data_IF_599843439853
#
_entry.id   IF_599843439853
#
_cell.length_a   1.000
_cell.length_b   1.000
_cell.length_c   1.000
_cell.angle_alpha   90.00
_cell.angle_beta   90.00
_cell.angle_gamma   90.00
#
_symmetry.space_group_name_H-M   'P 1'
#
loop_
_entity.id
_entity.type
_entity.pdbx_description
1 polymer ?
#
# COMPACT_ATOMS: atom_id res chain seq x y z
N UNK A 1 -19.92 37.64 35.23
CA UNK A 1 -18.57 36.90 34.67
C UNK A 1 -18.15 37.62 33.66
N UNK A 2 -16.86 37.99 33.36
CA UNK A 2 -15.95 37.88 31.86
C UNK A 2 -16.17 36.75 31.38
N UNK A 3 -16.61 36.89 30.16
CA UNK A 3 -16.19 35.94 28.95
C UNK A 3 -14.61 35.74 28.57
N UNK A 4 -14.30 34.39 28.84
CA UNK A 4 -12.69 33.92 28.63
C UNK A 4 -12.49 34.32 26.97
N UNK A 5 -11.06 34.75 26.79
CA UNK A 5 -10.83 34.99 25.46
C UNK A 5 -9.61 33.90 24.95
N UNK A 6 -9.72 33.60 24.09
CA UNK A 6 -7.99 32.84 23.64
C UNK A 6 -7.74 33.70 22.61
N UNK A 7 -6.41 33.94 22.83
CA UNK A 7 -5.25 34.78 22.04
C UNK A 7 -5.23 33.97 20.40
N UNK A 8 -4.91 34.38 19.28
CA UNK A 8 -5.33 34.17 17.93
C UNK A 8 -6.44 32.98 17.64
N UNK A 9 -7.63 33.39 18.21
CA UNK A 9 -8.74 32.12 17.97
C UNK A 9 -9.48 31.62 16.72
N UNK A 10 -8.48 32.07 15.77
CA UNK A 10 -9.22 31.59 14.45
C UNK A 10 -7.79 30.20 14.44
N UNK A 11 -6.84 31.05 14.47
CA UNK A 11 -5.57 30.04 14.45
C UNK A 11 -5.71 28.77 15.18
N UNK A 12 -6.15 28.99 16.54
CA UNK A 12 -6.25 27.77 17.25
C UNK A 12 -7.35 27.04 17.05
N UNK A 13 -8.36 27.82 16.66
CA UNK A 13 -9.62 26.53 16.49
C UNK A 13 -8.77 26.06 15.37
N UNK A 14 -8.18 26.05 14.04
CA UNK A 14 -7.58 25.34 13.73
C UNK A 14 -7.07 24.03 14.27
N UNK A 15 -6.08 24.81 14.69
CA UNK A 15 -4.63 23.71 15.21
C UNK A 15 -5.63 23.00 16.43
N UNK A 16 -7.02 23.10 17.07
CA UNK A 16 -7.99 22.00 18.06
C UNK A 16 -8.45 21.43 17.28
N UNK A 17 -8.96 21.72 16.22
CA UNK A 17 -9.47 20.61 14.76
C UNK A 17 -8.52 19.38 14.42
N UNK A 18 -7.58 19.75 14.16
CA UNK A 18 -6.47 18.86 13.34
C UNK A 18 -5.65 18.11 15.18
N UNK A 19 -5.66 18.83 15.82
CA UNK A 19 -5.29 17.63 17.21
C UNK A 19 -6.49 16.85 17.09
N UNK A 20 -7.73 17.01 17.20
CA UNK A 20 -9.08 16.25 17.41
C UNK A 20 -8.82 15.35 16.41
N UNK A 21 -8.68 15.23 15.05
CA UNK A 21 -8.59 14.44 13.99
C UNK A 21 -7.10 13.75 14.52
N UNK A 22 -6.20 13.81 15.13
CA UNK A 22 -5.00 13.07 15.49
C UNK A 22 -5.32 11.71 15.56
N UNK A 23 -5.72 11.46 16.65
CA UNK A 23 -5.88 10.33 17.25
C UNK A 23 -7.43 9.34 17.00
N UNK A 24 -7.69 8.20 17.26
CA UNK A 24 -8.95 7.44 17.13
C UNK A 24 -10.09 7.78 18.09
N UNK A 25 -9.40 7.72 19.47
CA UNK A 25 -9.90 8.23 21.22
C UNK A 25 -10.94 9.68 20.55
N UNK A 26 -9.71 10.94 20.05
CA UNK A 26 -10.20 12.19 19.99
C UNK A 26 -11.42 12.14 18.91
N UNK A 27 -11.21 11.62 17.89
CA UNK A 27 -12.44 11.53 16.85
C UNK A 27 -13.47 10.91 17.23
N UNK A 28 -13.62 9.68 17.84
CA UNK A 28 -14.84 9.54 18.87
C UNK A 28 -15.39 10.07 19.70
N UNK A 29 -14.39 10.85 20.58
CA UNK A 29 -14.88 12.18 21.72
C UNK A 29 -15.68 12.99 20.94
N UNK A 30 -15.20 13.48 19.99
CA UNK A 30 -15.64 14.50 19.16
C UNK A 30 -17.45 14.50 18.68
N UNK A 31 -17.69 12.52 17.88
CA UNK A 31 -18.53 12.51 17.63
C UNK A 31 -19.69 12.36 18.83
N UNK A 32 -19.13 12.08 19.69
CA UNK A 32 -19.98 11.72 20.78
C UNK A 32 -20.10 12.98 21.74
N UNK A 33 -18.80 13.82 21.38
CA UNK A 33 -19.91 15.52 21.80
C UNK A 33 -21.07 16.08 20.32
N UNK A 34 -21.15 15.63 19.33
CA UNK A 34 -21.51 16.10 18.40
C UNK A 34 -23.17 15.27 19.17
N UNK A 35 -22.91 14.16 18.93
CA UNK A 35 -24.33 13.67 19.79
C UNK A 35 -25.20 14.10 20.69
N UNK A 36 -24.00 14.31 21.50
CA UNK A 36 -24.96 14.71 23.10
C UNK A 36 -25.28 15.94 22.79
N UNK A 37 -24.78 16.93 22.02
CA UNK A 37 -25.44 18.49 21.65
C UNK A 37 -26.79 18.33 21.06
N UNK A 38 -26.55 16.99 19.77
CA UNK A 38 -28.05 16.93 19.32
C UNK A 38 -29.10 16.51 20.33
N UNK A 39 -28.78 15.27 21.16
CA UNK A 39 -29.90 15.10 22.62
C UNK A 39 -30.13 16.22 23.60
N UNK A 40 -29.46 17.15 23.29
CA UNK A 40 -29.61 18.74 24.18
C UNK A 40 -30.33 19.58 23.39
N UNK A 41 -31.08 18.74 21.99
CA UNK A 41 -31.97 19.50 21.37
C UNK A 41 -31.11 20.55 20.30
N UNK A 42 -30.32 20.56 20.49
CA UNK A 42 -29.54 20.83 19.19
C UNK A 42 -29.70 21.03 17.72
N UNK A 43 -30.09 21.51 16.73
CA UNK A 43 -30.29 20.95 15.30
C UNK A 43 -29.03 20.48 14.75
N UNK A 44 -29.07 19.38 13.48
CA UNK A 44 -27.60 19.38 13.23
C UNK A 44 -27.08 20.39 12.41
N UNK A 45 -27.52 21.73 12.07
CA UNK A 45 -27.35 23.10 11.73
C UNK A 45 -26.47 23.48 12.46
N UNK A 46 -26.64 23.79 13.48
CA UNK A 46 -26.35 24.42 14.83
C UNK A 46 -24.71 23.52 15.54
N UNK A 47 -25.12 22.10 15.84
CA UNK A 47 -24.21 21.41 15.81
C UNK A 47 -22.46 21.67 14.95
N UNK A 48 -23.03 21.27 13.45
CA UNK A 48 -22.06 21.30 12.20
C UNK A 48 -21.54 23.03 12.87
N UNK A 49 -22.03 23.85 12.85
CA UNK A 49 -21.96 25.11 12.89
C UNK A 49 -20.61 25.42 13.93
N UNK A 50 -21.59 24.89 14.99
CA UNK A 50 -20.19 24.56 16.79
C UNK A 50 -18.89 24.18 16.29
N UNK A 51 -18.89 22.95 15.54
CA UNK A 51 -17.68 22.09 15.40
C UNK A 51 -17.22 22.05 14.13
N UNK A 52 -17.83 23.00 13.59
CA UNK A 52 -17.00 23.04 12.11
C UNK A 52 -17.00 21.72 11.20
N UNK A 53 -18.13 21.50 11.07
CA UNK A 53 -18.73 19.95 9.80
C UNK A 53 -19.72 20.60 9.26
N UNK A 54 -19.93 19.67 8.38
CA UNK A 54 -21.32 19.67 7.74
C UNK A 54 -22.45 19.03 7.82
N UNK A 55 -23.83 19.33 8.07
CA UNK A 55 -24.67 19.28 8.65
C UNK A 55 -25.63 18.04 8.68
N UNK A 56 -24.87 17.66 7.16
CA UNK A 56 -24.72 15.59 6.53
C UNK A 56 -23.73 14.90 7.71
N UNK A 57 -22.86 15.51 7.70
CA UNK A 57 -21.60 14.94 8.81
C UNK A 57 -22.53 14.32 10.27
N UNK A 58 -23.14 15.31 10.97
CA UNK A 58 -23.70 15.21 12.28
C UNK A 58 -24.79 14.36 11.79
N UNK A 59 -25.56 14.61 10.83
CA UNK A 59 -26.52 13.79 11.03
C UNK A 59 -26.05 12.13 10.60
N UNK A 60 -24.82 12.26 10.13
CA UNK A 60 -24.50 10.46 9.97
C UNK A 60 -24.07 9.97 11.18
N UNK A 61 -23.37 10.77 12.03
CA UNK A 61 -22.95 10.12 13.35
C UNK A 61 -24.08 10.07 14.54
N UNK A 62 -25.46 10.82 14.17
CA UNK A 62 -26.47 10.34 15.04
C UNK A 62 -27.51 9.08 14.60
N UNK A 63 -27.13 8.94 12.92
CA UNK A 63 -27.75 7.79 11.92
C UNK A 63 -27.21 6.69 12.64
N UNK A 64 -25.75 6.83 12.93
CA UNK A 64 -25.21 5.55 13.31
C UNK A 64 -25.11 5.40 14.58
N UNK A 65 -25.06 6.48 15.62
CA UNK A 65 -25.37 6.07 16.84
C UNK A 65 -26.91 5.28 16.94
N UNK A 66 -27.84 5.51 16.56
CA UNK A 66 -29.65 5.30 16.53
C UNK A 66 -29.34 3.73 15.98
N UNK A 67 -28.17 3.33 15.13
CA UNK A 67 -28.38 2.22 14.43
C UNK A 67 -27.75 1.19 15.47
N UNK A 68 -26.30 1.69 15.93
CA UNK A 68 -25.29 0.56 16.74
C UNK A 68 -24.57 1.23 18.10
N UNK A 69 -25.76 1.93 18.36
CA UNK A 69 -25.05 3.08 19.71
C UNK A 69 -23.67 3.31 19.83
N UNK A 70 -23.34 3.47 20.62
CA UNK A 70 -21.22 3.62 21.22
C UNK A 70 -20.70 3.30 20.09
N UNK A 71 -20.88 2.03 19.63
CA UNK A 71 -19.82 1.18 18.67
C UNK A 71 -20.05 1.83 16.95
N UNK A 72 -21.64 2.73 16.81
CA UNK A 72 -21.50 3.25 15.83
C UNK A 72 -20.53 5.16 15.36
N UNK A 73 -19.96 5.15 16.85
CA UNK A 73 -19.22 6.58 16.41
C UNK A 73 -17.30 5.91 16.44
N UNK A 74 -17.27 5.24 16.58
CA UNK A 74 -15.82 4.36 16.67
C UNK A 74 -15.00 4.52 15.60
N UNK A 75 -14.10 4.61 15.05
CA UNK A 75 -13.27 4.81 13.57
C UNK A 75 -13.75 3.73 12.77
N UNK A 76 -14.46 3.46 11.95
CA UNK A 76 -13.86 1.62 11.41
C UNK A 76 -12.90 1.61 10.26
N UNK A 77 -12.03 0.39 11.01
CA UNK A 77 -11.13 0.33 10.09
C UNK A 77 -11.31 0.28 8.53
N UNK A 78 -10.98 1.23 7.45
CA UNK A 78 -11.06 1.36 6.52
C UNK A 78 -10.46 0.57 5.52
N UNK A 79 -10.69 -0.54 5.27
CA UNK A 79 -10.35 -1.17 4.16
C UNK A 79 -9.91 -0.81 3.30
N UNK A 80 -8.47 -0.46 2.76
CA UNK A 80 -8.44 0.70 1.51
C UNK A 80 -9.05 -0.09 0.39
N UNK A 81 -8.54 0.49 -0.93
CA UNK A 81 -9.16 -0.12 -2.13
C UNK A 81 -8.87 -1.49 -2.38
N UNK A 82 -9.66 -2.40 -2.56
CA UNK A 82 -9.74 -3.57 -2.73
C UNK A 82 -8.21 -3.66 -3.60
N UNK A 83 -7.33 -4.50 -3.33
CA UNK A 83 -6.22 -5.11 -3.99
C UNK A 83 -6.89 -6.00 -4.87
N UNK A 84 -6.51 -6.04 -6.71
CA UNK A 84 -6.62 -6.32 -7.27
C UNK A 84 -6.27 -7.28 -7.34
N UNK A 85 -5.06 -8.28 -6.42
CA UNK A 85 -5.14 -9.93 -6.24
C UNK A 85 -5.12 -9.74 -4.76
N UNK A 86 -6.36 -10.69 -4.50
CA UNK A 86 -6.52 -11.67 -3.52
C UNK A 86 -5.30 -12.23 -2.79
N UNK A 87 -5.63 -12.16 -1.40
CA UNK A 87 -4.02 -12.35 -0.75
C UNK A 87 -3.68 -14.00 -1.09
N UNK A 88 -5.05 -14.99 -1.45
CA UNK A 88 -4.55 -16.32 -1.78
C UNK A 88 -3.84 -16.24 -2.95
N UNK A 89 -4.15 -15.78 -3.84
CA UNK A 89 -3.15 -15.36 -5.44
C UNK A 89 -2.55 -15.03 -5.27
N UNK A 90 -1.90 -13.68 -4.19
CA UNK A 90 -0.73 -13.78 -4.22
C UNK A 90 0.47 -14.69 -3.90
N UNK A 91 -0.03 -15.57 -2.93
CA UNK A 91 0.95 -16.58 -1.83
C UNK A 91 1.20 -17.64 -3.20
N UNK A 92 -0.11 -17.91 -4.05
CA UNK A 92 0.44 -18.51 -5.05
C UNK A 92 1.33 -18.19 -6.37
N UNK A 93 1.52 -17.02 -6.81
CA UNK A 93 2.26 -15.82 -7.15
C UNK A 93 3.78 -15.95 -6.91
N UNK A 94 3.94 -15.96 -5.47
CA UNK A 94 5.14 -15.88 -4.70
C UNK A 94 5.48 -17.31 -4.94
N UNK A 95 4.95 -18.47 -4.69
CA UNK A 95 5.44 -19.73 -4.72
C UNK A 95 5.81 -20.24 -6.53
N UNK A 96 4.80 -19.87 -7.24
CA UNK A 96 5.15 -20.00 -8.66
C UNK A 96 6.60 -19.30 -8.82
N UNK A 97 6.80 -17.84 -8.42
CA UNK A 97 7.76 -16.90 -8.78
C UNK A 97 9.37 -17.80 -8.17
N UNK A 98 9.07 -18.60 -7.40
CA UNK A 98 10.25 -18.99 -6.62
C UNK A 98 10.95 -20.26 -7.03
N UNK A 99 9.67 -21.05 -8.26
CA UNK A 99 9.95 -21.68 -9.49
C UNK A 99 10.78 -21.63 -10.39
N UNK A 100 11.67 -22.25 -11.58
CA UNK A 100 12.25 -21.79 -12.76
C UNK A 100 10.87 -21.45 -13.50
N UNK A 101 10.39 -20.64 -14.58
CA UNK A 101 9.53 -20.42 -15.55
C UNK A 101 9.44 -22.04 -16.47
N UNK A 102 10.76 -22.42 -16.82
CA UNK A 102 10.91 -23.94 -17.24
C UNK A 102 9.54 -25.09 -17.06
N UNK A 103 9.79 -24.88 -15.32
CA UNK A 103 9.27 -25.95 -14.79
C UNK A 103 7.94 -25.53 -14.44
N UNK A 104 7.22 -24.78 -14.71
CA UNK A 104 5.82 -24.16 -15.24
C UNK A 104 5.48 -24.21 -16.60
N UNK A 105 5.85 -25.13 -17.85
CA UNK A 105 6.00 -25.13 -19.03
C UNK A 105 6.30 -23.62 -20.08
N UNK A 106 7.29 -22.69 -19.62
CA UNK A 106 7.46 -22.00 -20.22
C UNK A 106 8.94 -21.95 -21.18
N UNK A 107 9.27 -21.23 -21.93
CA UNK A 107 10.60 -21.20 -22.38
C UNK A 107 11.81 -20.53 -22.19
N UNK A 108 11.52 -19.02 -21.43
CA UNK A 108 12.61 -18.89 -20.90
C UNK A 108 12.84 -19.51 -19.16
N UNK A 109 13.95 -19.52 -18.86
CA UNK A 109 14.80 -19.69 -17.94
C UNK A 109 14.65 -18.48 -16.57
N UNK A 110 14.15 -17.44 -16.76
CA UNK A 110 13.92 -16.48 -16.11
C UNK A 110 12.58 -15.35 -15.61
N UNK A 111 12.31 -15.34 -14.74
CA UNK A 111 10.94 -14.68 -14.86
C UNK A 111 11.83 -13.24 -15.06
N UNK A 112 10.72 -12.85 -16.00
CA UNK A 112 10.70 -10.93 -16.18
C UNK A 112 9.30 -10.86 -16.09
N UNK A 113 8.94 -9.25 -16.65
CA UNK A 113 7.96 -8.44 -16.29
C UNK A 113 6.42 -8.90 -17.26
N UNK A 114 7.07 -9.32 -18.80
CA UNK A 114 6.23 -9.56 -19.48
C UNK A 114 5.52 -10.91 -19.18
N UNK A 115 7.25 -11.71 -19.34
CA UNK A 115 6.48 -13.29 -18.66
C UNK A 115 5.59 -13.26 -17.51
N UNK A 116 6.13 -12.78 -16.34
CA UNK A 116 4.81 -12.76 -15.19
C UNK A 116 3.42 -11.97 -15.58
N UNK A 117 3.47 -10.67 -16.34
CA UNK A 117 1.99 -10.29 -16.86
C UNK A 117 1.35 -11.13 -17.38
N UNK A 118 1.83 -12.31 -18.59
CA UNK A 118 1.20 -13.40 -18.98
C UNK A 118 0.69 -14.60 -18.32
N UNK A 119 2.04 -14.72 -17.62
CA UNK A 119 1.30 -15.81 -16.50
C UNK A 119 0.39 -15.50 -15.83
N UNK A 120 -0.23 -14.14 -14.84
CA UNK A 120 -1.16 -13.61 -14.76
C UNK A 120 -2.42 -13.73 -14.97
N UNK A 121 -2.12 -13.23 -16.49
CA UNK A 121 -3.47 -13.19 -17.12
C UNK A 121 -3.77 -14.96 -17.61
N UNK A 122 -2.97 -15.47 -17.94
CA UNK A 122 -3.51 -17.33 -18.35
C UNK A 122 -4.21 -17.57 -16.53
N UNK A 123 -3.44 -17.64 -15.93
CA UNK A 123 -3.66 -19.05 -14.63
C UNK A 123 -4.45 -18.52 -13.97
N UNK A 124 -4.91 -16.98 -13.34
CA UNK A 124 -5.86 -16.33 -12.49
C UNK A 124 -6.58 -14.71 -13.41
N UNK A 125 -6.45 -14.88 -14.33
CA UNK A 125 -7.33 -13.51 -14.93
C UNK A 125 -7.03 -12.01 -14.45
N UNK A 126 -6.00 -12.13 -14.30
CA UNK A 126 -5.35 -10.93 -13.67
C UNK A 126 -4.36 -10.25 -14.71
N UNK A 127 -5.18 -9.00 -15.39
CA UNK A 127 -4.47 -8.25 -15.98
C UNK A 127 -3.57 -6.97 -15.61
N UNK A 128 -2.03 -7.22 -15.23
CA UNK A 128 -1.39 -6.23 -14.53
C UNK A 128 -0.46 -6.00 -15.83
N UNK A 129 -0.05 -4.71 -15.96
CA UNK A 129 0.95 -3.74 -16.44
C UNK A 129 2.33 -4.44 -16.44
N UNK A 130 2.97 -4.58 -16.84
CA UNK A 130 4.24 -4.75 -16.81
C UNK A 130 5.40 -4.15 -15.86
N UNK A 131 4.95 -2.75 -15.59
CA UNK A 131 5.75 -1.95 -14.45
C UNK A 131 5.21 -2.47 -12.91
N UNK A 132 4.29 -3.06 -12.87
CA UNK A 132 3.07 -3.27 -12.11
C UNK A 132 3.84 -4.30 -11.33
N UNK A 133 3.84 -5.32 -12.31
CA UNK A 133 4.61 -6.77 -12.17
C UNK A 133 6.48 -6.76 -11.74
N UNK A 134 6.99 -5.62 -12.44
CA UNK A 134 8.35 -5.30 -12.04
C UNK A 134 8.11 -4.93 -10.23
N UNK A 135 7.18 -3.81 -10.25
CA UNK A 135 7.32 -3.33 -8.94
C UNK A 135 6.82 -4.79 -7.83
N UNK A 136 6.04 -5.73 -8.21
CA UNK A 136 5.55 -6.86 -7.69
C UNK A 136 6.93 -7.85 -7.19
N UNK A 137 7.81 -8.09 -8.32
CA UNK A 137 9.20 -8.59 -8.11
C UNK A 137 9.89 -8.00 -6.52
N UNK A 138 10.33 -6.75 -6.80
CA UNK A 138 10.71 -5.97 -5.49
C UNK A 138 9.91 -6.39 -4.40
N UNK A 139 8.54 -6.19 -4.20
CA UNK A 139 8.03 -6.49 -2.98
C UNK A 139 7.93 -7.65 -2.34
N UNK A 140 8.49 -8.59 -3.84
CA UNK A 140 8.38 -10.16 -2.94
C UNK A 140 10.11 -10.56 -2.69
N UNK A 141 10.92 -8.86 -2.87
CA UNK A 141 12.37 -9.48 -2.51
C UNK A 141 13.14 -9.71 -3.70
N UNK A 142 12.94 -10.31 -4.63
CA UNK A 142 13.65 -10.59 -6.04
C UNK A 142 14.60 -9.68 -6.43
N UNK A 143 16.12 -9.98 -6.32
CA UNK A 143 16.79 -8.89 -7.33
C UNK A 143 16.85 -9.34 -8.73
N UNK A 144 17.06 -8.25 -9.54
CA UNK A 144 17.28 -8.26 -10.73
C UNK A 144 18.42 -8.86 -11.47
N UNK A 145 18.42 -9.75 -12.24
CA UNK A 145 19.50 -10.30 -12.41
C UNK A 145 19.89 -10.51 -14.24
N UNK A 146 21.10 -10.18 -14.85
CA UNK A 146 21.07 -10.35 -15.61
C UNK A 146 21.44 -12.00 -16.23
N UNK A 147 21.22 -12.10 -17.40
CA UNK A 147 21.57 -13.27 -18.09
C UNK A 147 22.80 -13.28 -18.37
N UNK A 148 23.03 -14.35 -18.15
CA UNK A 148 24.88 -14.50 -18.80
C UNK A 148 24.42 -14.92 -20.10
N UNK A 149 24.46 -14.31 -20.92
CA UNK A 149 24.67 -15.25 -22.77
C UNK A 149 25.95 -16.02 -22.72
N UNK A 150 25.46 -17.43 -23.03
CA UNK A 150 26.16 -18.64 -23.25
C UNK A 150 26.50 -18.10 -25.19
N UNK A 151 27.15 -18.37 -25.59
CA UNK A 151 27.09 -18.54 -27.35
C UNK A 151 26.84 -19.57 -27.81
N UNK A 152 25.99 -19.57 -28.05
CA UNK A 152 25.40 -21.02 -28.81
C UNK A 152 26.55 -22.27 -29.50
N UNK A 153 27.67 -21.46 -30.18
CA UNK A 153 28.90 -21.83 -31.36
C UNK A 153 30.26 -22.37 -30.55
N UNK A 154 29.86 -22.14 -29.43
CA UNK A 154 31.19 -21.92 -28.50
C UNK A 154 31.86 -23.64 -28.45
N UNK A 155 33.15 -23.57 -28.57
CA UNK A 155 33.91 -24.87 -28.43
C UNK A 155 33.76 -24.84 -26.93
N UNK A 156 33.99 -25.71 -26.26
CA UNK A 156 33.83 -26.41 -24.80
C UNK A 156 35.46 -26.48 -24.94
N UNK A 157 36.14 -26.95 -25.48
CA UNK A 157 37.65 -26.74 -25.86
C UNK A 157 38.44 -25.37 -25.42
N UNK A 158 38.19 -24.42 -26.29
CA UNK A 158 38.85 -22.98 -26.64
C UNK A 158 37.99 -22.23 -25.27
N UNK A 159 37.23 -22.66 -24.94
CA UNK A 159 36.30 -21.76 -23.30
C UNK A 159 36.85 -22.71 -22.37
N UNK A 160 37.62 -23.41 -22.12
CA UNK A 160 38.78 -24.36 -21.03
C UNK A 160 39.76 -24.05 -21.36
N UNK A 161 40.36 -23.42 -22.39
CA UNK A 161 41.37 -22.97 -22.54
C UNK A 161 41.84 -21.73 -22.11
N UNK A 162 40.87 -20.34 -22.51
CA UNK A 162 40.31 -19.47 -22.50
C UNK A 162 40.73 -19.16 -20.74
N UNK A 163 39.77 -19.98 -20.11
CA UNK A 163 39.60 -20.08 -18.33
C UNK A 163 40.97 -20.66 -17.41
N UNK A 164 42.05 -20.91 -18.22
CA UNK A 164 43.08 -21.04 -17.51
C UNK A 164 44.41 -20.08 -17.40
N UNK A 165 44.30 -19.29 -18.37
CA UNK A 165 45.55 -18.52 -18.69
C UNK A 165 45.33 -17.16 -17.76
N UNK A 166 45.25 -16.85 -16.52
CA UNK A 166 45.67 -15.33 -16.42
C UNK A 166 47.15 -15.49 -17.06
N UNK A 167 47.14 -14.19 -17.54
CA UNK A 167 48.26 -13.73 -17.68
C UNK A 167 49.27 -13.08 -16.76
N UNK A 168 50.22 -13.24 -16.51
CA UNK A 168 51.15 -13.18 -14.89
C UNK A 168 51.44 -12.07 -15.53
N UNK A 169 51.11 -10.53 -14.75
CA UNK A 169 51.21 -9.53 -15.08
C UNK A 169 53.11 -9.37 -14.77
N UNK A 170 53.99 -8.73 -15.58
CA UNK A 170 54.55 -8.15 -14.90
C UNK A 170 55.08 -7.27 -14.71
N UNK A 171 55.09 -7.52 -12.97
CA UNK A 171 55.47 -6.26 -11.91
C UNK A 171 56.78 -5.34 -12.43
N UNK A 172 56.14 -4.31 -12.93
CA UNK A 172 57.60 -3.47 -12.98
C UNK A 172 57.69 -2.96 -11.58
N UNK A 173 58.68 -3.26 -11.01
CA UNK A 173 59.38 -2.78 -9.65
C UNK A 173 60.22 -1.25 -10.44
N UNK A 174 59.50 -0.37 -9.00
CA UNK A 174 60.59 0.93 -8.63
C UNK A 174 61.21 1.67 -10.16
#
# INVERSE_FOLDING_TARGET
MRKLKVQDAEIMKIALQQEIVRTEEARYDHRLHGVLLVCAGKSCYEVADLLGHSPRTIQYWVERFEQSGFAGLEDQERKGRPTTIDERINRKINENLRQLPRDLGYEQNLWNGKLLSHHLAVKYDVRLGVRQCQRFFRALGFRRRKPRPVIAQADPALQRAYKKTAPVGKKKGY
#
